data_IF_911567208086
#
_entry.id   IF_911567208086
#
_cell.length_a   1.000
_cell.length_b   1.000
_cell.length_c   1.000
_cell.angle_alpha   90.00
_cell.angle_beta   90.00
_cell.angle_gamma   90.00
#
_symmetry.space_group_name_H-M   'P 1'
#
loop_
_entity.id
_entity.type
_entity.pdbx_description
1 polymer ?
#
# COMPACT_ATOMS: atom_id res chain seq x y z
N UNK A 1 48.26 4.56 0.81
CA UNK A 1 46.86 4.91 0.63
C UNK A 1 46.30 4.74 -1.02
N UNK A 2 44.93 4.09 0.12
CA UNK A 2 44.11 3.00 -1.24
C UNK A 2 43.42 4.72 -2.12
N UNK A 3 43.74 4.99 -3.30
CA UNK A 3 43.26 6.65 -3.93
C UNK A 3 41.75 6.38 -4.06
N UNK A 4 40.90 7.56 -3.52
CA UNK A 4 40.11 7.53 -3.42
C UNK A 4 39.01 7.41 -5.02
N UNK A 5 38.77 6.07 -5.18
CA UNK A 5 37.83 6.24 -6.11
C UNK A 5 36.50 6.96 -6.08
N UNK A 6 36.95 7.72 -6.60
CA UNK A 6 35.42 9.46 -6.49
C UNK A 6 34.31 8.65 -7.25
N UNK A 7 33.76 8.42 -7.44
CA UNK A 7 32.78 7.65 -8.05
C UNK A 7 31.29 9.02 -8.78
N UNK A 8 31.40 8.96 -9.72
CA UNK A 8 30.61 10.16 -10.49
C UNK A 8 28.88 10.01 -10.10
N UNK A 9 28.56 11.18 -9.85
CA UNK A 9 27.23 10.71 -9.59
C UNK A 9 26.76 12.39 -8.67
N UNK A 10 25.63 12.97 -8.24
CA UNK A 10 24.71 13.60 -7.92
C UNK A 10 24.48 12.82 -6.43
N UNK A 11 24.01 13.78 -5.23
CA UNK A 11 23.78 13.19 -3.97
C UNK A 11 22.86 13.66 -3.55
N UNK A 12 21.63 13.16 -3.26
CA UNK A 12 20.54 13.78 -2.76
C UNK A 12 19.71 12.70 -1.53
N UNK A 13 19.35 13.84 -0.59
CA UNK A 13 18.85 12.79 1.10
C UNK A 13 18.11 11.41 0.26
N UNK A 14 18.10 10.47 1.40
CA UNK A 14 17.28 9.35 0.79
C UNK A 14 15.72 9.92 0.30
N UNK A 15 14.99 9.12 0.00
CA UNK A 15 13.34 9.25 -0.24
C UNK A 15 12.55 8.66 0.83
N UNK A 16 11.79 9.19 0.90
CA UNK A 16 10.64 8.20 2.40
C UNK A 16 9.47 8.60 1.71
N UNK A 17 8.33 7.43 1.93
CA UNK A 17 7.32 7.15 1.67
C UNK A 17 6.80 7.81 2.88
N UNK A 18 5.54 8.49 2.81
CA UNK A 18 5.20 8.95 4.13
C UNK A 18 3.54 7.95 4.51
N UNK A 19 3.34 7.23 3.63
CA UNK A 19 2.18 6.01 3.63
C UNK A 19 2.74 5.11 2.81
N UNK A 20 2.95 4.45 3.51
CA UNK A 20 2.48 2.51 2.69
C UNK A 20 2.09 1.66 3.45
N UNK A 21 2.15 0.11 3.03
CA UNK A 21 1.98 -0.75 3.20
C UNK A 21 2.66 -1.80 2.68
N UNK A 22 4.04 -2.14 3.59
CA UNK A 22 5.04 -3.03 3.16
C UNK A 22 4.89 -4.53 3.15
N UNK A 23 4.19 -5.37 3.97
CA UNK A 23 3.43 -6.72 3.58
C UNK A 23 2.83 -6.47 2.51
N UNK A 24 2.28 -5.81 1.74
CA UNK A 24 0.62 -5.80 1.46
C UNK A 24 1.48 -5.57 -0.22
N UNK A 25 2.36 -4.96 -0.28
CA UNK A 25 3.10 -4.15 -1.23
C UNK A 25 3.93 -5.20 -2.01
N UNK A 26 4.54 -6.02 -0.48
CA UNK A 26 5.32 -7.57 -1.14
C UNK A 26 3.88 -8.23 -1.73
N UNK A 27 3.32 -9.28 -0.98
CA UNK A 27 1.82 -9.78 -1.20
C UNK A 27 1.45 -9.28 -3.08
N UNK A 28 1.25 -8.25 -3.45
CA UNK A 28 1.04 -7.23 -4.37
C UNK A 28 2.17 -7.79 -5.60
N UNK A 29 3.57 -7.61 -5.43
CA UNK A 29 4.15 -8.41 -6.09
C UNK A 29 5.04 -9.97 -6.05
N UNK A 30 3.87 -10.79 -5.58
CA UNK A 30 3.62 -12.12 -5.92
C UNK A 30 2.35 -12.61 -5.86
N UNK A 31 1.55 -11.36 -6.77
CA UNK A 31 0.26 -11.83 -7.19
C UNK A 31 -0.19 -11.65 -8.81
N UNK A 32 -1.40 -11.33 -8.78
CA UNK A 32 -1.63 -11.24 -10.22
C UNK A 32 -1.83 -9.08 -10.29
N UNK A 33 -1.22 -8.82 -11.46
CA UNK A 33 -1.35 -7.51 -11.59
C UNK A 33 -2.28 -7.29 -12.46
N UNK A 34 -3.58 -6.16 -12.11
CA UNK A 34 -4.50 -6.43 -13.04
C UNK A 34 -4.65 -4.68 -13.32
N UNK A 35 -3.42 -3.82 -12.52
CA UNK A 35 -3.33 -2.57 -12.99
C UNK A 35 -3.70 -2.30 -14.70
N UNK A 36 -4.38 -1.45 -15.15
CA UNK A 36 -4.56 -1.16 -16.50
C UNK A 36 -5.12 -2.08 -17.42
N UNK A 37 -5.99 -3.51 -17.06
CA UNK A 37 -6.81 -4.10 -17.52
C UNK A 37 -7.65 -3.05 -18.21
N UNK A 38 -8.24 -3.39 -19.84
CA UNK A 38 -9.33 -2.92 -20.17
C UNK A 38 -10.52 -3.70 -20.22
N UNK A 39 -10.55 -5.14 -19.92
CA UNK A 39 -11.59 -6.25 -20.23
C UNK A 39 -11.57 -6.76 -19.19
N UNK A 40 -12.77 -7.63 -18.88
CA UNK A 40 -12.74 -8.85 -18.07
C UNK A 40 -11.58 -9.84 -19.11
N UNK A 41 -11.86 -10.11 -20.19
CA UNK A 41 -11.21 -11.18 -20.85
C UNK A 41 -9.71 -11.16 -20.51
N UNK A 42 -8.82 -9.17 -20.49
CA UNK A 42 -7.40 -9.15 -19.86
C UNK A 42 -7.72 -9.95 -18.74
N UNK A 43 -8.79 -9.93 -17.78
CA UNK A 43 -8.29 -9.95 -16.69
C UNK A 43 -7.93 -11.55 -16.16
N UNK A 44 -8.87 -12.43 -17.10
CA UNK A 44 -9.23 -14.04 -17.08
C UNK A 44 -7.73 -14.35 -17.49
N UNK A 45 -7.17 -13.71 -18.73
CA UNK A 45 -5.91 -13.73 -19.35
C UNK A 45 -4.58 -13.57 -18.35
N UNK A 46 -4.60 -12.72 -17.83
CA UNK A 46 -3.76 -12.38 -16.89
C UNK A 46 -3.54 -13.47 -15.70
N UNK A 47 -5.06 -13.78 -15.50
CA UNK A 47 -4.99 -14.88 -13.95
C UNK A 47 -4.16 -16.09 -14.45
N UNK A 48 -5.22 -16.48 -15.88
CA UNK A 48 -4.47 -17.91 -16.32
C UNK A 48 -3.35 -17.65 -16.35
N UNK A 49 -2.20 -16.50 -16.95
CA UNK A 49 -0.52 -16.68 -17.19
C UNK A 49 0.02 -16.40 -15.67
N UNK A 50 -0.70 -15.99 -14.81
CA UNK A 50 -0.06 -16.24 -13.17
C UNK A 50 -0.21 -17.51 -13.05
N UNK A 51 -0.94 -18.38 -13.06
CA UNK A 51 -1.56 -19.70 -12.93
C UNK A 51 -0.40 -20.80 -13.97
N UNK A 52 -0.79 -20.50 -14.82
CA UNK A 52 0.83 -21.49 -15.42
C UNK A 52 2.17 -21.31 -15.01
N UNK A 53 2.48 -20.19 -14.37
CA UNK A 53 3.37 -19.94 -13.62
C UNK A 53 3.60 -20.11 -12.00
N UNK A 54 2.76 -20.32 -11.75
CA UNK A 54 2.27 -20.89 -10.40
C UNK A 54 1.39 -21.37 -10.76
N UNK A 55 1.34 -23.07 -10.45
CA UNK A 55 0.29 -23.99 -10.79
C UNK A 55 -0.17 -24.36 -9.05
N UNK A 56 0.51 -23.90 -8.12
CA UNK A 56 -0.08 -24.31 -6.56
C UNK A 56 -0.80 -23.10 -6.44
N UNK A 57 -0.96 -22.54 -7.20
CA UNK A 57 -2.25 -21.15 -6.42
C UNK A 57 -3.95 -21.37 -7.04
N UNK A 58 -4.56 -20.78 -6.35
CA UNK A 58 -5.83 -21.21 -7.00
C UNK A 58 -7.00 -22.41 -6.45
N UNK A 59 -5.94 -22.88 -5.19
CA UNK A 59 -6.50 -24.42 -4.52
C UNK A 59 -7.57 -23.63 -3.42
N UNK A 60 -8.07 -24.67 -2.66
CA UNK A 60 -8.74 -24.02 -1.20
C UNK A 60 -7.59 -23.86 -0.45
N UNK A 61 -6.26 -23.92 -0.56
CA UNK A 61 -5.60 -23.89 0.92
C UNK A 61 -4.68 -22.52 0.68
N UNK A 62 -4.41 -22.16 -1.24
CA UNK A 62 -4.05 -21.87 -1.39
C UNK A 62 -4.66 -20.59 -2.22
N UNK A 63 -5.21 -19.90 -2.03
CA UNK A 63 -6.10 -18.65 -3.21
C UNK A 63 -5.04 -17.94 -4.29
N UNK A 64 -5.52 -18.25 -5.15
CA UNK A 64 -5.08 -17.33 -5.81
C UNK A 64 -5.42 -15.56 -5.80
N UNK A 65 -4.44 -14.81 -5.48
CA UNK A 65 -4.23 -13.63 -4.92
C UNK A 65 -4.32 -12.91 -6.52
N UNK A 66 -5.05 -11.47 -6.70
CA UNK A 66 -4.30 -10.39 -7.82
C UNK A 66 -4.97 -9.48 -7.33
N UNK A 67 -4.41 -7.98 -7.69
CA UNK A 67 -4.75 -6.69 -7.34
C UNK A 67 -4.78 -5.97 -8.47
N UNK A 68 -5.65 -4.93 -9.03
CA UNK A 68 -5.46 -3.87 -9.58
C UNK A 68 -6.88 -3.80 -10.48
N UNK A 69 -7.85 -4.22 -10.23
CA UNK A 69 -9.10 -3.99 -11.13
C UNK A 69 -9.78 -2.84 -10.99
N UNK A 70 -10.30 -2.32 -12.14
CA UNK A 70 -11.59 -1.29 -12.39
C UNK A 70 -12.79 -1.66 -12.72
N UNK A 71 -14.00 -1.45 -12.29
CA UNK A 71 -14.92 -1.91 -12.70
C UNK A 71 -15.26 -0.44 -14.36
N UNK A 72 -14.47 0.47 -14.05
CA UNK A 72 -14.52 1.51 -14.99
C UNK A 72 -14.30 1.26 -16.41
N UNK A 73 -13.09 0.19 -16.43
CA UNK A 73 -12.83 -0.68 -17.80
C UNK A 73 -14.23 -1.74 -18.75
N UNK A 74 -14.67 -2.25 -17.30
CA UNK A 74 -16.18 -2.88 -17.82
C UNK A 74 -17.53 -2.38 -17.47
N UNK A 75 -17.92 -1.19 -17.01
CA UNK A 75 -19.11 -0.38 -17.29
C UNK A 75 -20.14 -0.97 -16.12
N UNK A 76 -19.31 -2.09 -14.95
CA UNK A 76 -20.01 -2.46 -14.24
C UNK A 76 -19.57 -3.52 -13.37
N UNK A 77 -20.05 -3.25 -12.13
CA UNK A 77 -18.91 -4.50 -11.20
C UNK A 77 -18.82 -6.04 -11.37
N UNK A 78 -17.56 -6.43 -11.67
CA UNK A 78 -17.68 -7.69 -12.01
C UNK A 78 -18.42 -8.63 -11.19
N UNK A 79 -18.66 -10.13 -11.42
CA UNK A 79 -19.43 -11.19 -10.60
C UNK A 79 -18.48 -12.46 -11.00
N UNK A 80 -18.95 -12.89 -9.34
CA UNK A 80 -17.76 -14.62 -9.57
C UNK A 80 -17.77 -15.20 -10.85
N UNK A 81 -19.19 -14.96 -11.39
CA UNK A 81 -19.94 -16.26 -13.05
C UNK A 81 -18.80 -15.31 -13.96
N UNK A 82 -18.22 -13.89 -14.16
CA UNK A 82 -17.40 -13.54 -15.02
C UNK A 82 -16.44 -13.99 -15.05
N UNK A 83 -15.67 -14.51 -13.94
CA UNK A 83 -14.49 -15.57 -14.06
C UNK A 83 -14.75 -17.00 -14.37
N UNK A 84 -15.69 -17.47 -14.42
CA UNK A 84 -15.97 -18.58 -14.48
C UNK A 84 -16.52 -18.81 -16.29
N UNK A 85 -16.73 -18.05 -16.68
CA UNK A 85 -17.10 -18.46 -18.15
C UNK A 85 -15.42 -18.48 -18.86
N UNK A 86 -14.02 -18.75 -18.34
CA UNK A 86 -13.29 -19.49 -18.79
C UNK A 86 -13.45 -20.99 -18.31
N UNK A 87 -13.31 -22.04 -18.61
CA UNK A 87 -13.42 -23.19 -18.11
C UNK A 87 -12.04 -23.60 -16.91
N UNK A 88 -11.01 -23.18 -17.37
CA UNK A 88 -9.87 -23.55 -16.18
C UNK A 88 -9.87 -23.14 -15.59
N UNK A 89 -10.66 -21.63 -15.29
CA UNK A 89 -10.76 -20.73 -14.06
C UNK A 89 -12.38 -21.61 -12.96
N UNK A 90 -12.54 -22.59 -13.23
CA UNK A 90 -13.76 -23.07 -12.77
C UNK A 90 -12.95 -24.01 -11.37
N UNK A 91 -13.34 -23.73 -10.31
CA UNK A 91 -13.38 -24.84 -9.36
C UNK A 91 -11.83 -23.78 -8.29
N UNK A 92 -11.65 -22.66 -9.21
CA UNK A 92 -10.67 -21.67 -8.34
C UNK A 92 -10.97 -21.23 -7.46
N UNK A 93 -10.30 -21.15 -6.75
CA UNK A 93 -10.19 -19.92 -5.52
C UNK A 93 -9.46 -18.62 -5.61
N UNK A 94 -10.20 -17.73 -6.00
CA UNK A 94 -9.52 -16.44 -6.16
C UNK A 94 -10.02 -15.22 -5.50
N UNK A 95 -9.14 -14.47 -5.08
CA UNK A 95 -9.56 -13.00 -4.45
C UNK A 95 -8.55 -11.93 -4.92
N UNK A 96 -9.54 -11.48 -5.28
CA UNK A 96 -8.78 -10.33 -6.57
C UNK A 96 -9.08 -8.95 -5.95
N UNK A 97 -8.12 -7.82 -5.61
CA UNK A 97 -8.46 -6.59 -4.66
C UNK A 97 -8.61 -5.29 -5.62
N UNK A 98 -9.47 -4.87 -5.81
CA UNK A 98 -9.67 -3.36 -6.30
C UNK A 98 -8.47 -2.64 -6.43
N UNK A 99 -8.63 -1.83 -7.30
CA UNK A 99 -7.33 -0.68 -7.37
C UNK A 99 -7.04 0.19 -6.62
N UNK A 100 -8.16 0.34 -5.78
CA UNK A 100 -8.39 1.52 -4.91
C UNK A 100 -8.32 0.41 -3.36
N UNK A 101 -8.09 -1.30 -3.24
CA UNK A 101 -7.81 -1.81 -2.40
C UNK A 101 -9.45 -1.98 -1.45
N UNK A 102 -10.07 -0.99 -1.81
CA UNK A 102 -11.24 -1.14 -1.07
C UNK A 102 -12.57 -2.33 -1.13
N UNK A 103 -12.60 -3.47 -2.51
CA UNK A 103 -13.32 -4.05 -2.56
C UNK A 103 -12.47 -5.44 -3.14
N UNK A 104 -13.41 -6.27 -3.10
CA UNK A 104 -12.84 -7.81 -3.41
C UNK A 104 -13.43 -8.35 -3.70
N UNK A 105 -12.97 -8.66 -5.62
CA UNK A 105 -13.88 -9.48 -6.04
C UNK A 105 -13.86 -11.13 -6.20
N UNK A 106 -14.13 -12.09 -5.60
CA UNK A 106 -13.97 -13.25 -5.88
C UNK A 106 -14.66 -14.63 -6.37
N UNK A 107 -14.43 -15.64 -7.03
CA UNK A 107 -15.05 -16.81 -7.77
C UNK A 107 -15.82 -17.10 -6.98
N UNK A 108 -16.72 -18.37 -8.06
CA UNK A 108 -18.03 -19.20 -7.16
C UNK A 108 -17.40 -20.10 -5.87
N UNK A 109 -16.28 -20.63 -6.63
CA UNK A 109 -15.59 -21.32 -5.40
C UNK A 109 -15.70 -20.95 -3.75
N UNK A 110 -15.32 -19.48 -4.04
CA UNK A 110 -15.28 -18.92 -2.49
C UNK A 110 -16.57 -18.25 -1.82
N UNK A 111 -17.28 -18.10 -2.84
CA UNK A 111 -18.98 -18.11 -2.40
C UNK A 111 -19.56 -19.21 -1.68
N UNK A 112 -19.25 -20.08 -2.42
CA UNK A 112 -19.80 -21.77 -1.84
C UNK A 112 -19.19 -21.82 -0.64
N UNK A 113 -17.84 -21.16 0.05
CA UNK A 113 -17.89 -21.37 1.90
C UNK A 113 -18.92 -20.01 2.63
N UNK A 114 -19.20 -19.27 2.02
CA UNK A 114 -19.94 -18.38 2.52
C UNK A 114 -21.34 -19.12 2.71
N UNK A 115 -22.33 -18.06 3.87
CA UNK A 115 -23.43 -18.98 4.12
C UNK A 115 -24.81 -19.05 3.11
N UNK A 116 -25.56 -19.12 3.03
CA UNK A 116 -26.79 -18.37 1.96
C UNK A 116 -27.48 -17.72 2.12
N UNK A 117 -27.12 -16.82 3.50
CA UNK A 117 -28.14 -15.16 3.65
C UNK A 117 -27.11 -14.25 4.73
N UNK A 118 -26.63 -13.69 4.04
CA UNK A 118 -25.61 -12.78 4.26
C UNK A 118 -26.27 -11.49 4.60
N UNK A 119 -26.42 -10.22 5.51
CA UNK A 119 -26.97 -9.29 6.23
C UNK A 119 -26.49 -8.48 5.33
N UNK A 120 -27.11 -6.99 5.68
CA UNK A 120 -26.34 -6.30 5.68
C UNK A 120 -25.74 -5.57 6.36
N UNK A 121 -24.36 -4.83 6.30
CA UNK A 121 -23.32 -4.70 6.76
C UNK A 121 -22.82 -3.38 7.33
N UNK A 122 -23.03 -2.83 8.26
CA UNK A 122 -23.14 -1.30 8.49
C UNK A 122 -21.47 -0.69 8.34
N UNK A 123 -21.24 -0.33 7.61
CA UNK A 123 -19.62 0.49 6.61
C UNK A 123 -18.93 -0.19 5.57
N UNK A 124 -19.86 -1.22 5.19
CA UNK A 124 -19.57 -2.07 4.38
C UNK A 124 -20.63 -2.76 3.07
N UNK A 125 -20.33 -3.20 1.59
CA UNK A 125 -21.54 -3.62 0.92
C UNK A 125 -21.39 -4.80 -0.21
N UNK A 126 -21.98 -5.59 -0.29
CA UNK A 126 -22.12 -6.66 -0.86
C UNK A 126 -23.11 -6.61 -2.18
N UNK A 127 -22.21 -6.37 -2.69
CA UNK A 127 -22.80 -5.90 -4.55
C UNK A 127 -23.58 -7.26 -4.60
N UNK A 128 -25.05 -7.03 -5.03
CA UNK A 128 -25.66 -7.78 -5.69
C UNK A 128 -26.45 -7.87 -6.66
N UNK A 129 -26.35 -6.63 -7.46
CA UNK A 129 -26.37 -6.93 -9.03
C UNK A 129 -25.17 -5.83 -9.48
N UNK A 130 -24.75 -6.68 -10.65
CA UNK A 130 -25.88 -7.42 -11.53
C UNK A 130 -25.93 -8.82 -10.87
N UNK A 131 -24.84 -9.47 -9.83
CA UNK A 131 -24.56 -10.25 -9.49
C UNK A 131 -23.41 -10.52 -8.39
N UNK A 132 -23.79 -11.94 -7.37
CA UNK A 132 -22.78 -11.74 -6.81
C UNK A 132 -20.85 -11.76 -7.00
N UNK A 133 -20.49 -11.30 -6.15
CA UNK A 133 -18.75 -11.34 -6.21
C UNK A 133 -18.24 -10.35 -5.96
N UNK A 134 -18.64 -9.54 -5.50
CA UNK A 134 -17.69 -8.11 -4.94
C UNK A 134 -18.65 -8.13 -3.48
N UNK A 135 -17.20 -7.71 -2.48
CA UNK A 135 -17.45 -7.38 -1.07
C UNK A 135 -16.55 -5.83 -0.91
N UNK A 136 -16.89 -4.96 -0.53
CA UNK A 136 -16.56 -3.68 -0.41
C UNK A 136 -16.36 -2.89 1.22
N UNK A 137 -15.50 -3.05 1.66
CA UNK A 137 -15.05 -2.13 3.26
C UNK A 137 -15.34 -3.34 3.77
N UNK A 138 -15.97 -3.37 5.15
CA UNK A 138 -16.82 -4.28 6.17
C UNK A 138 -16.99 -5.10 5.83
N UNK A 139 -17.50 -5.32 4.56
CA UNK A 139 -18.36 -6.81 3.81
C UNK A 139 -17.14 -7.76 3.46
N UNK A 140 -15.54 -7.05 3.40
CA UNK A 140 -14.87 -7.67 3.05
C UNK A 140 -14.04 -8.50 4.10
N UNK A 141 -14.58 -8.18 5.48
CA UNK A 141 -14.26 -9.53 6.25
C UNK A 141 -14.97 -11.12 6.60
N UNK A 142 -16.05 -10.72 5.47
CA UNK A 142 -16.32 -12.37 5.72
C UNK A 142 -15.54 -13.08 4.49
N UNK A 143 -14.85 -12.38 3.68
CA UNK A 143 -13.63 -13.18 2.73
C UNK A 143 -12.48 -13.32 3.37
N UNK A 144 -12.35 -12.03 4.05
CA UNK A 144 -10.75 -12.48 4.74
C UNK A 144 -11.12 -12.85 5.51
N UNK A 145 -11.70 -13.74 6.58
CA UNK A 145 -11.71 -14.43 8.08
C UNK A 145 -11.70 -16.22 7.22
N UNK A 146 -12.15 -15.90 5.72
CA UNK A 146 -11.96 -17.55 4.97
C UNK A 146 -10.86 -17.85 4.34
N UNK A 147 -9.85 -16.90 3.57
CA UNK A 147 -9.03 -16.68 3.11
C UNK A 147 -7.68 -17.37 3.82
N UNK A 148 -7.18 -18.36 3.50
CA UNK A 148 -6.08 -19.15 4.41
C UNK A 148 -4.55 -18.16 4.29
N UNK A 149 -4.35 -17.71 5.09
CA UNK A 149 -3.20 -16.90 5.99
C UNK A 149 -1.71 -17.44 5.63
N UNK A 150 -1.14 -16.47 4.43
CA UNK A 150 0.15 -17.04 3.97
C UNK A 150 1.22 -17.14 5.59
N UNK A 151 2.25 -17.99 4.97
CA UNK A 151 3.08 -18.40 6.19
C UNK A 151 3.85 -17.22 6.50
N UNK A 152 4.63 -17.35 7.75
CA UNK A 152 5.74 -16.25 7.76
C UNK A 152 6.52 -16.65 7.00
N UNK A 153 7.05 -17.85 6.54
CA UNK A 153 8.23 -17.92 5.31
C UNK A 153 7.58 -16.99 4.35
N UNK A 154 6.42 -17.41 3.88
CA UNK A 154 6.32 -16.46 2.49
C UNK A 154 5.92 -15.02 2.72
N UNK A 155 5.45 -14.26 3.91
CA UNK A 155 5.49 -13.18 4.80
C UNK A 155 6.81 -12.17 4.46
N UNK A 156 8.03 -13.27 5.01
CA UNK A 156 9.27 -12.95 5.16
C UNK A 156 9.84 -12.66 3.44
N UNK A 157 9.55 -13.77 2.62
CA UNK A 157 9.75 -13.56 1.31
C UNK A 157 9.33 -12.37 0.88
N UNK A 158 8.46 -11.94 0.79
CA UNK A 158 7.59 -10.90 0.43
C UNK A 158 7.89 -9.85 0.78
N UNK A 159 7.83 -9.15 1.83
CA UNK A 159 9.10 -8.13 2.57
C UNK A 159 10.18 -8.02 1.89
N UNK A 160 10.88 -9.11 1.66
CA UNK A 160 12.43 -8.83 1.22
C UNK A 160 11.99 -8.42 -0.41
N UNK A 161 11.61 -8.57 -0.72
CA UNK A 161 10.53 -8.36 -2.28
C UNK A 161 10.42 -6.65 -2.39
N UNK A 162 9.37 -6.49 -1.51
CA UNK A 162 9.12 -5.26 -1.78
C UNK A 162 10.11 -3.84 -1.42
N UNK A 163 11.38 -4.30 -0.36
CA UNK A 163 12.50 -3.96 0.06
C UNK A 163 13.01 -3.40 -0.90
N UNK A 164 13.74 -4.54 -2.03
CA UNK A 164 14.17 -4.55 -3.33
C UNK A 164 13.73 -3.36 -4.23
N UNK A 165 12.69 -3.48 -4.63
CA UNK A 165 11.77 -2.63 -4.98
C UNK A 165 11.59 -0.96 -4.54
N UNK A 166 11.66 -0.99 -3.59
CA UNK A 166 11.75 0.35 -2.94
C UNK A 166 13.24 0.91 -3.09
N UNK A 167 13.96 -0.05 -2.58
CA UNK A 167 15.33 0.67 -2.83
C UNK A 167 15.69 1.32 -4.15
N UNK A 168 15.18 0.36 -5.41
CA UNK A 168 15.25 0.46 -6.91
C UNK A 168 14.95 2.01 -7.19
N UNK A 169 13.74 2.16 -6.92
CA UNK A 169 13.42 3.73 -6.64
C UNK A 169 13.47 4.62 -5.98
N UNK A 170 14.58 4.50 -4.89
CA UNK A 170 15.25 5.65 -3.82
C UNK A 170 14.77 5.60 -2.28
N UNK A 171 13.85 4.82 -2.38
CA UNK A 171 13.15 4.62 -1.05
C UNK A 171 14.09 3.96 0.10
N UNK A 172 14.55 5.21 1.13
CA UNK A 172 15.43 4.44 2.07
C UNK A 172 14.13 4.26 3.53
N UNK A 173 13.31 5.03 3.72
CA UNK A 173 12.45 4.62 4.25
C UNK A 173 11.05 4.62 4.43
N UNK A 174 10.05 4.63 4.99
CA UNK A 174 8.83 4.46 4.94
C UNK A 174 7.84 4.17 6.15
N UNK A 175 6.54 4.79 6.10
CA UNK A 175 5.76 5.20 7.42
C UNK A 175 4.73 3.34 6.68
N UNK A 176 5.14 2.42 7.68
CA UNK A 176 4.14 1.01 7.61
C UNK A 176 2.68 1.53 8.19
N UNK A 177 1.72 1.29 7.69
CA UNK A 177 0.56 2.28 8.29
C UNK A 177 -0.67 0.71 8.38
N UNK A 178 -0.82 0.46 9.49
CA UNK A 178 -1.88 -1.04 10.26
C UNK A 178 -1.31 -1.47 10.15
N UNK A 179 -0.68 -2.50 9.98
CA UNK A 179 0.34 -3.66 10.23
C UNK A 179 -0.26 -4.15 11.83
N UNK A 180 -0.60 -5.02 11.36
CA UNK A 180 -1.07 -6.25 12.91
C UNK A 180 0.14 -6.50 13.95
N UNK A 181 -0.04 -6.35 15.21
CA UNK A 181 0.59 -7.18 16.08
C UNK A 181 1.69 -8.18 15.59
N UNK A 182 0.97 -9.51 15.02
CA UNK A 182 1.58 -10.55 14.47
C UNK A 182 2.81 -9.98 13.15
N UNK A 183 2.42 -9.01 12.33
CA UNK A 183 3.23 -8.69 11.37
C UNK A 183 4.47 -7.68 12.34
N UNK A 184 4.49 -6.72 13.08
CA UNK A 184 5.23 -6.29 13.87
C UNK A 184 6.34 -7.41 14.48
N UNK A 185 5.86 -7.91 15.15
CA UNK A 185 6.83 -9.07 15.56
C UNK A 185 7.60 -10.11 14.47
N UNK A 186 6.96 -10.24 13.49
CA UNK A 186 7.73 -10.61 12.32
C UNK A 186 8.79 -9.74 11.48
N UNK A 187 8.34 -8.37 11.49
CA UNK A 187 9.40 -7.23 10.84
C UNK A 187 10.41 -7.20 12.10
N UNK A 188 10.12 -7.49 13.57
CA UNK A 188 11.12 -7.25 14.68
C UNK A 188 12.19 -8.11 14.53
N UNK A 189 11.63 -9.05 14.17
CA UNK A 189 12.59 -10.23 13.73
C UNK A 189 13.65 -10.35 12.56
N UNK A 190 12.90 -9.82 11.29
CA UNK A 190 13.45 -9.45 10.18
C UNK A 190 14.63 -8.24 10.15
N UNK A 191 13.88 -7.25 11.17
CA UNK A 191 15.15 -6.14 10.94
C UNK A 191 16.26 -6.39 12.10
N UNK A 192 16.27 -7.31 12.22
CA UNK A 192 17.78 -7.94 12.96
C UNK A 192 18.82 -8.44 11.76
N UNK A 193 18.06 -8.99 10.81
CA UNK A 193 18.88 -9.38 9.37
C UNK A 193 19.69 -8.26 8.54
N UNK A 194 20.21 -8.75 7.96
CA UNK A 194 21.14 -7.98 6.81
C UNK A 194 20.26 -7.58 5.67
N UNK A 195 19.55 -8.29 5.64
CA UNK A 195 18.05 -8.16 4.48
C UNK A 195 17.21 -7.45 4.70
N UNK A 196 17.21 -6.16 5.93
CA UNK A 196 16.43 -5.28 6.02
C UNK A 196 17.27 -3.96 5.31
N UNK A 197 16.57 -3.41 4.46
CA UNK A 197 17.02 -2.66 3.71
C UNK A 197 16.53 -1.12 3.35
N UNK A 198 15.04 -1.37 4.23
CA UNK A 198 14.37 0.35 4.45
C UNK A 198 14.29 0.66 5.93
N UNK A 199 14.45 1.75 6.32
CA UNK A 199 13.74 2.25 7.81
C UNK A 199 12.23 1.68 7.50
N UNK A 200 12.07 1.21 8.66
CA UNK A 200 10.35 1.55 8.76
C UNK A 200 9.45 2.00 9.69
N UNK A 201 8.71 3.22 9.99
CA UNK A 201 8.06 3.61 11.16
C UNK A 201 6.57 2.83 11.09
N UNK A 202 6.58 1.90 12.22
CA UNK A 202 5.01 0.97 12.05
C UNK A 202 3.68 2.28 12.65
N UNK A 203 2.95 1.99 11.93
CA UNK A 203 1.64 2.18 12.68
C UNK A 203 0.36 1.29 12.91
N UNK A 204 0.56 0.47 14.04
CA UNK A 204 0.03 -0.92 14.54
C UNK A 204 -1.44 -0.09 14.47
N UNK A 205 -2.13 -1.60 13.43
CA UNK A 205 -3.83 -1.71 13.44
C UNK A 205 -3.93 -2.75 14.30
N UNK A 206 -4.60 -2.66 15.40
CA UNK A 206 -5.24 -4.36 16.15
C UNK A 206 -5.92 -4.94 15.27
N UNK A 207 -6.31 -6.53 15.43
CA UNK A 207 -6.64 -7.32 14.62
C UNK A 207 -8.07 -7.25 14.73
N UNK A 208 -8.89 -6.68 15.48
CA UNK A 208 -10.24 -5.91 15.90
C UNK A 208 -9.45 -4.27 14.92
N UNK A 209 -10.51 -4.33 13.39
CA UNK A 209 -10.37 -2.88 12.77
C UNK A 209 -10.80 -2.01 13.55
N UNK A 210 -10.62 -0.66 13.44
CA UNK A 210 -10.93 0.56 14.05
C UNK A 210 -11.18 0.30 15.58
N UNK A 211 -10.37 0.09 16.17
CA UNK A 211 -10.46 -0.34 17.96
C UNK A 211 -8.56 -0.39 18.51
N UNK A 212 -8.43 -0.60 20.07
CA UNK A 212 -7.36 -0.08 20.35
C UNK A 212 -7.18 -1.33 21.29
N UNK A 213 -5.84 -1.97 21.10
CA UNK A 213 -5.32 -3.17 21.47
C UNK A 213 -4.06 -2.68 22.87
N UNK A 214 -4.68 -2.48 23.96
CA UNK A 214 -3.39 -1.79 24.67
C UNK A 214 -2.27 -2.70 24.86
N UNK A 215 -2.97 -4.22 25.22
CA UNK A 215 -1.65 -5.34 25.48
C UNK A 215 -0.84 -5.82 24.02
N UNK A 216 -1.45 -5.41 23.27
CA UNK A 216 -0.55 -5.89 22.17
C UNK A 216 0.24 -4.61 21.35
N UNK A 217 -0.44 -3.07 21.62
CA UNK A 217 0.16 -2.06 20.89
C UNK A 217 1.32 -1.38 21.39
N UNK A 218 2.21 -2.41 21.82
CA UNK A 218 3.56 -2.14 22.58
C UNK A 218 4.50 -1.01 21.39
N UNK A 219 4.93 0.18 21.81
CA UNK A 219 6.15 0.76 21.24
C UNK A 219 7.17 -0.16 21.25
N UNK A 220 7.85 0.11 19.85
CA UNK A 220 8.99 -0.41 19.17
C UNK A 220 10.07 0.38 19.27
N UNK A 221 11.42 0.33 20.05
CA UNK A 221 12.50 1.05 19.71
C UNK A 221 13.68 0.01 19.27
N UNK A 222 13.70 -0.06 18.19
CA UNK A 222 15.11 -0.08 17.33
C UNK A 222 16.13 0.97 17.72
N UNK A 223 17.32 0.73 18.44
CA UNK A 223 18.78 1.71 18.51
C UNK A 223 18.94 2.08 17.16
N UNK A 224 18.80 1.11 16.06
CA UNK A 224 19.27 1.80 14.74
C UNK A 224 18.49 2.37 14.15
N UNK A 225 17.14 2.52 14.51
CA UNK A 225 16.07 2.80 13.74
C UNK A 225 15.48 2.28 12.71
N UNK A 226 15.62 1.22 12.43
CA UNK A 226 15.68 0.50 11.04
C UNK A 226 14.03 -0.52 11.39
N UNK A 227 13.30 -0.73 12.22
CA UNK A 227 12.17 -0.57 12.65
C UNK A 227 11.94 -0.38 13.52
N UNK A 228 10.42 0.51 13.73
CA UNK A 228 10.16 1.45 15.15
C UNK A 228 8.51 1.60 14.98
N UNK A 229 8.06 2.10 16.20
CA UNK A 229 6.14 1.82 16.23
C UNK A 229 5.82 2.31 17.65
N UNK A 230 5.40 3.64 17.49
CA UNK A 230 5.17 4.71 18.00
C UNK A 230 3.77 5.36 17.90
N UNK A 231 3.14 4.73 16.80
CA UNK A 231 1.53 5.31 16.38
C UNK A 231 0.59 4.22 16.42
N UNK A 232 -0.83 4.28 16.20
CA UNK A 232 -1.54 3.40 15.61
C UNK A 232 -2.45 4.21 14.34
N UNK A 233 -2.78 3.32 13.80
CA UNK A 233 -3.51 3.26 12.63
C UNK A 233 -5.18 2.92 12.55
N UNK A 234 -5.81 3.92 12.43
CA UNK A 234 -7.21 4.38 12.70
C UNK A 234 -7.67 4.59 10.98
N UNK A 235 -8.85 3.64 11.19
CA UNK A 235 -10.00 4.29 9.94
C UNK A 235 -11.21 5.24 9.90
N UNK A 236 -11.25 6.66 9.52
CA UNK A 236 -12.23 7.00 9.63
C UNK A 236 -13.83 6.67 8.84
N UNK A 237 -13.39 6.77 7.04
CA UNK A 237 -14.57 6.58 6.20
C UNK A 237 -13.84 5.23 5.09
N UNK A 238 -14.54 5.08 4.18
CA UNK A 238 -13.84 4.36 2.62
C UNK A 238 -13.34 5.46 1.93
N UNK A 239 -13.14 4.77 1.01
CA UNK A 239 -12.42 5.39 -0.46
C UNK A 239 -13.58 6.30 -1.16
N UNK A 240 -13.24 7.28 -1.98
CA UNK A 240 -14.11 7.70 -2.88
C UNK A 240 -14.68 7.12 -3.91
N UNK A 241 -13.17 5.77 -4.61
CA UNK A 241 -13.71 5.32 -5.79
C UNK A 241 -14.97 4.17 -5.65
N UNK A 242 -14.79 3.76 -4.30
CA UNK A 242 -16.17 2.55 -4.04
C UNK A 242 -17.19 3.35 -3.42
N UNK A 243 -16.91 4.63 -3.01
CA UNK A 243 -18.15 5.22 -2.63
C UNK A 243 -18.70 5.07 -1.05
N UNK A 244 -17.24 4.50 -0.09
CA UNK A 244 -17.14 4.40 0.94
C UNK A 244 -16.81 5.71 2.15
N UNK A 245 -16.21 6.61 0.97
CA UNK A 245 -15.98 8.13 2.02
C UNK A 245 -16.99 8.78 2.62
N UNK A 246 -16.83 9.51 3.42
CA UNK A 246 -17.97 9.83 4.18
C UNK A 246 -18.40 11.58 3.50
N UNK A 247 -19.04 11.39 2.85
CA UNK A 247 -19.31 13.12 2.22
C UNK A 247 -20.50 13.32 3.02
N UNK A 248 -20.09 15.27 2.96
CA UNK A 248 -21.01 15.71 3.55
C UNK A 248 -22.80 15.94 2.39
N UNK A 249 -22.43 15.99 1.48
CA UNK A 249 -23.79 15.81 0.61
C UNK A 249 -23.38 14.10 -0.12
N UNK A 250 -24.78 13.80 -0.96
CA UNK A 250 -24.41 12.55 -1.86
C UNK A 250 -23.51 12.89 -2.99
N UNK A 251 -22.59 11.23 -2.98
CA UNK A 251 -21.80 11.50 -4.38
C UNK A 251 -22.92 12.28 -5.59
N UNK A 252 -21.71 12.79 -6.60
CA UNK A 252 -22.39 13.31 -7.74
C UNK A 252 -22.81 12.24 -9.16
N UNK A 253 -22.29 11.13 -9.14
CA UNK A 253 -22.46 9.92 -9.91
C UNK A 253 -23.12 8.94 -9.09
N UNK A 254 -23.19 8.78 -7.51
CA UNK A 254 -24.41 8.05 -6.88
C UNK A 254 -25.33 8.48 -6.05
N UNK A 255 -26.30 9.21 -6.54
CA UNK A 255 -26.93 10.46 -5.65
C UNK A 255 -27.85 9.60 -4.89
N UNK A 256 -27.43 8.39 -4.75
CA UNK A 256 -28.63 8.06 -3.39
C UNK A 256 -27.61 6.97 -2.10
N UNK A 257 -26.54 7.76 -1.91
CA UNK A 257 -25.22 7.67 -1.12
C UNK A 257 -24.82 8.79 -0.99
N UNK A 258 -24.32 8.77 0.13
CA UNK A 258 -23.19 9.49 1.19
C UNK A 258 -22.05 9.02 1.57
N UNK A 259 -21.69 7.81 1.13
CA UNK A 259 -20.72 6.85 1.76
C UNK A 259 -21.26 6.87 3.41
N UNK A 260 -20.11 6.14 4.00
CA UNK A 260 -20.68 5.43 5.33
C UNK A 260 -18.75 5.75 6.08
N UNK A 261 -19.12 6.32 7.77
CA UNK A 261 -18.16 5.99 8.25
C UNK A 261 -18.18 4.46 8.62
N UNK A 262 -16.22 4.18 8.83
CA UNK A 262 -16.05 2.77 9.08
C UNK A 262 -16.37 2.97 10.79
N UNK A 263 -16.40 4.11 11.30
CA UNK A 263 -16.16 3.98 12.69
C UNK A 263 -17.00 5.11 13.26
N UNK A 264 -17.68 4.56 14.24
CA UNK A 264 -19.19 5.65 14.52
C UNK A 264 -18.13 6.66 15.49
N UNK A 265 -19.02 8.15 14.98
CA UNK A 265 -18.23 9.67 14.83
C UNK A 265 -17.12 9.95 16.73
N UNK A 266 -18.68 9.25 17.48
CA UNK A 266 -18.06 9.27 18.90
C UNK A 266 -16.94 8.52 19.31
N UNK A 267 -17.00 6.98 19.00
CA UNK A 267 -15.90 6.09 19.14
C UNK A 267 -14.69 6.94 18.64
N UNK A 268 -14.57 7.28 17.78
CA UNK A 268 -13.68 7.96 16.60
C UNK A 268 -13.15 9.01 17.92
N UNK A 269 -13.45 9.92 18.07
CA UNK A 269 -13.50 10.79 19.21
C UNK A 269 -12.65 10.11 20.91
N UNK A 270 -13.36 8.99 21.26
CA UNK A 270 -12.84 8.01 22.16
C UNK A 270 -11.19 8.05 22.05
N UNK A 271 -10.87 7.05 20.42
CA UNK A 271 -9.47 6.79 20.40
C UNK A 271 -8.71 7.76 19.97
N UNK A 272 -9.06 8.94 19.69
CA UNK A 272 -8.19 9.64 19.51
C UNK A 272 -8.50 11.02 20.21
N UNK A 273 -7.02 11.59 20.62
CA UNK A 273 -7.20 12.76 21.52
C UNK A 273 -7.82 13.93 20.78
N UNK A 274 -8.72 14.94 21.62
CA UNK A 274 -9.43 16.19 21.54
C UNK A 274 -8.47 16.81 20.98
N UNK A 275 -8.98 17.32 19.57
CA UNK A 275 -8.46 18.46 19.38
C UNK A 275 -9.05 19.80 18.93
N UNK A 276 -9.46 20.28 20.33
CA UNK A 276 -10.28 21.78 20.23
C UNK A 276 -10.21 22.93 19.98
N UNK A 277 -9.40 23.12 18.89
CA UNK A 277 -8.92 24.20 17.75
C UNK A 277 -8.60 24.02 16.60
N UNK A 278 -9.13 24.33 15.55
CA UNK A 278 -8.94 24.94 14.12
C UNK A 278 -9.23 24.11 13.18
N UNK A 279 -9.57 24.87 12.28
CA UNK A 279 -10.66 24.53 10.94
C UNK A 279 -10.15 25.72 9.70
N UNK A 280 -10.46 25.60 8.18
CA UNK A 280 -11.03 26.62 7.43
C UNK A 280 -9.91 25.84 6.12
N UNK A 281 -10.37 26.59 4.54
CA UNK A 281 -11.13 26.51 3.25
C UNK A 281 -11.24 26.61 1.86
N UNK A 282 -11.20 25.83 0.86
CA UNK A 282 -11.78 25.82 -0.61
C UNK A 282 -10.58 26.76 -1.92
N UNK A 283 -11.19 26.46 -3.48
CA UNK A 283 -10.15 26.43 -4.44
C UNK A 283 -10.85 27.29 -5.93
N UNK A 284 -9.89 27.48 -6.50
CA UNK A 284 -10.21 27.17 -8.28
C UNK A 284 -9.62 27.61 -9.76
N UNK A 285 -9.03 26.81 -10.46
CA UNK A 285 -8.67 27.07 -12.14
C UNK A 285 -8.72 26.45 -12.74
N UNK A 286 -9.51 26.17 -13.93
CA UNK A 286 -9.58 24.94 -15.06
C UNK A 286 -8.75 24.30 -16.01
N UNK A 287 -7.77 25.62 -16.66
CA UNK A 287 -6.85 25.21 -17.71
C UNK A 287 -5.01 24.42 -17.07
N UNK A 288 -5.45 24.29 -15.53
CA UNK A 288 -4.39 23.86 -14.69
C UNK A 288 -5.09 22.33 -13.71
N UNK A 289 -4.62 21.75 -13.85
CA UNK A 289 -4.99 20.09 -13.24
C UNK A 289 -5.80 20.12 -12.19
N UNK A 290 -7.10 20.17 -12.00
CA UNK A 290 -7.72 20.22 -10.74
C UNK A 290 -7.40 21.18 -9.65
N UNK A 291 -6.27 21.35 -9.02
CA UNK A 291 -5.95 22.53 -8.22
C UNK A 291 -4.54 22.96 -8.75
N UNK A 292 -4.78 24.07 -9.48
CA UNK A 292 -3.00 24.60 -9.70
C UNK A 292 -2.16 25.21 -8.64
N UNK A 293 -2.81 25.96 -7.18
CA UNK A 293 -2.33 26.52 -6.21
C UNK A 293 -1.71 25.57 -5.63
N UNK A 294 -2.20 24.56 -5.57
CA UNK A 294 -1.39 23.37 -4.96
C UNK A 294 -0.30 22.47 -5.84
N UNK A 295 0.12 23.14 -6.13
CA UNK A 295 1.43 22.42 -7.00
C UNK A 295 2.67 23.25 -6.35
N UNK A 296 3.01 22.04 -6.06
CA UNK A 296 4.49 22.31 -5.25
C UNK A 296 5.53 22.54 -6.43
N UNK A 297 6.73 23.40 -5.62
CA UNK A 297 7.88 23.24 -6.44
C UNK A 297 9.05 22.29 -6.20
N UNK A 298 9.79 21.55 -7.04
CA UNK A 298 10.47 20.87 -6.60
C UNK A 298 11.07 20.79 -5.28
N UNK A 299 11.28 22.08 -5.35
CA UNK A 299 12.30 21.78 -3.52
C UNK A 299 11.02 21.66 -2.47
N UNK A 300 9.40 22.19 -2.56
CA UNK A 300 8.66 21.35 -1.93
C UNK A 300 8.45 19.82 -1.68
N UNK A 301 8.19 19.59 -3.45
CA UNK A 301 8.27 18.10 -3.48
C UNK A 301 9.19 17.27 -2.78
N UNK A 302 10.43 17.56 -2.73
CA UNK A 302 11.43 17.40 -2.05
C UNK A 302 11.46 17.24 -0.77
N UNK A 303 11.32 18.07 -0.09
CA UNK A 303 10.64 18.12 1.68
C UNK A 303 9.84 17.24 1.69
N UNK A 304 8.34 17.37 0.57
CA UNK A 304 7.55 16.37 1.33
C UNK A 304 8.08 14.26 1.28
N UNK A 305 8.94 14.23 0.07
CA UNK A 305 9.70 12.72 0.25
C UNK A 305 11.22 12.83 0.52
N UNK A 306 11.13 13.52 2.09
CA UNK A 306 12.61 13.54 2.99
C UNK A 306 11.97 13.91 4.17
N UNK A 307 12.32 15.02 4.56
CA UNK A 307 12.10 15.63 6.11
C UNK A 307 10.92 15.82 6.52
N UNK A 308 9.49 15.85 5.24
CA UNK A 308 7.95 15.78 6.13
C UNK A 308 7.85 14.07 6.39
N UNK A 309 8.20 13.47 5.77
CA UNK A 309 7.69 12.25 6.27
C UNK A 309 8.65 11.73 7.79
N UNK A 310 9.82 12.26 7.61
CA UNK A 310 10.74 12.36 9.09
C UNK A 310 10.55 12.73 10.22
N UNK A 311 10.07 14.13 9.72
CA UNK A 311 9.76 14.43 11.05
C UNK A 311 7.93 13.84 11.40
N UNK A 312 7.48 13.14 10.76
CA UNK A 312 6.03 12.40 11.20
C UNK A 312 6.37 10.98 11.83
N UNK A 313 7.28 10.67 11.47
CA UNK A 313 8.18 9.32 11.58
C UNK A 313 9.08 10.04 13.31
N UNK A 314 9.22 11.01 13.46
CA UNK A 314 10.03 11.59 15.11
C UNK A 314 11.25 11.72 14.81
N UNK A 315 11.84 11.99 13.41
CA UNK A 315 13.25 11.26 13.06
C UNK A 315 13.83 12.65 12.27
N UNK A 316 13.43 13.95 12.40
CA UNK A 316 13.34 15.54 12.04
C UNK A 316 14.92 15.46 11.95
N UNK A 317 15.54 14.96 13.17
CA UNK A 317 17.34 15.65 13.06
C UNK A 317 18.04 14.39 12.54
N UNK A 318 17.37 12.93 12.08
CA UNK A 318 18.27 11.88 11.47
C UNK A 318 18.12 11.47 10.29
N UNK A 319 16.65 12.34 9.76
CA UNK A 319 16.21 11.19 8.63
C UNK A 319 15.69 12.13 7.79
N UNK A 320 16.05 12.56 6.20
CA UNK A 320 15.46 13.28 5.23
C UNK A 320 16.44 14.45 5.18
N UNK A 321 17.87 14.52 5.60
CA UNK A 321 19.10 15.17 5.38
C UNK A 321 20.41 14.81 5.18
N UNK A 322 21.30 15.41 4.50
CA UNK A 322 22.55 15.10 4.71
C UNK A 322 23.41 16.04 5.60
N UNK A 323 23.82 15.39 7.06
CA UNK A 323 24.67 16.39 7.13
C UNK A 323 25.13 15.79 8.62
N UNK A 324 26.26 16.27 8.95
CA UNK A 324 26.87 15.13 10.78
C UNK A 324 25.87 14.77 11.77
N UNK A 325 26.09 13.62 12.04
CA UNK A 325 25.15 13.45 12.96
C UNK A 325 23.79 12.25 12.54
N UNK A 326 23.53 13.03 11.29
CA UNK A 326 22.21 12.44 10.37
C UNK A 326 22.55 10.67 9.75
N UNK A 327 21.49 10.52 9.53
CA UNK A 327 21.50 8.56 8.79
C UNK A 327 22.10 8.82 7.78
N UNK A 328 22.96 7.81 7.56
CA UNK A 328 23.55 7.51 6.43
C UNK A 328 23.32 7.07 5.16
N UNK A 329 21.69 7.53 4.91
CA UNK A 329 21.08 7.13 3.65
C UNK A 329 20.70 7.95 2.57
N UNK A 330 21.39 7.58 1.54
CA UNK A 330 20.83 9.19 0.07
C UNK A 330 20.94 7.80 -0.95
N UNK A 331 20.63 9.11 -2.15
CA UNK A 331 20.54 8.37 -3.30
C UNK A 331 21.00 9.09 -4.06
N UNK A 332 21.73 8.12 -5.27
CA UNK A 332 22.51 8.68 -6.03
C UNK A 332 22.13 9.30 -7.57
N UNK A 333 22.19 10.18 -8.26
CA UNK A 333 21.77 10.25 -9.63
C UNK A 333 22.81 10.58 -10.17
N UNK A 334 22.34 9.96 -11.76
CA UNK A 334 23.14 10.84 -12.76
C UNK A 334 23.30 12.00 -12.94
N UNK A 335 22.12 12.81 -13.25
CA UNK A 335 22.40 14.46 -13.10
C UNK A 335 21.36 15.13 -11.92
N UNK A 336 21.49 16.50 -11.78
CA UNK A 336 21.15 16.96 -10.42
C UNK A 336 19.31 17.29 -11.03
N UNK A 337 18.61 17.22 -10.04
CA UNK A 337 17.02 17.05 -10.63
C UNK A 337 16.74 18.61 -11.07
N UNK A 338 17.47 19.72 -10.38
CA UNK A 338 17.12 20.78 -11.32
C UNK A 338 17.13 20.96 -12.55
N UNK A 339 17.98 19.91 -13.37
CA UNK A 339 18.63 20.37 -14.71
C UNK A 339 17.43 19.76 -15.74
N UNK A 340 16.11 18.97 -15.03
CA UNK A 340 15.53 17.96 -15.51
C UNK A 340 14.49 18.28 -16.12
N UNK A 341 13.94 17.80 -17.11
CA UNK A 341 12.55 18.60 -18.01
C UNK A 341 11.62 17.85 -16.69
N UNK A 342 10.33 18.09 -16.92
CA UNK A 342 9.26 17.24 -16.38
C UNK A 342 9.50 15.57 -16.99
N UNK A 343 9.36 15.41 -18.10
CA UNK A 343 9.25 13.91 -18.94
C UNK A 343 10.53 13.65 -18.28
N UNK A 344 11.96 14.29 -17.97
CA UNK A 344 13.12 13.38 -17.78
C UNK A 344 12.66 12.85 -16.31
N UNK A 345 12.29 13.76 -15.54
CA UNK A 345 11.75 13.20 -14.37
C UNK A 345 10.85 12.25 -13.82
N UNK A 346 10.08 12.04 -15.09
CA UNK A 346 9.11 10.88 -15.20
C UNK A 346 9.86 9.94 -15.52
N UNK A 347 10.54 9.99 -16.35
CA UNK A 347 11.42 8.44 -16.54
C UNK A 347 12.86 7.99 -16.16
N UNK A 348 13.41 9.08 -14.75
CA UNK A 348 14.49 9.49 -14.10
C UNK A 348 14.85 7.99 -13.44
N UNK A 349 16.07 7.35 -13.48
CA UNK A 349 16.34 5.87 -13.19
C UNK A 349 17.45 6.33 -11.97
N UNK A 350 17.41 6.01 -10.93
CA UNK A 350 18.11 5.66 -9.71
C UNK A 350 19.15 5.26 -10.17
N UNK A 351 20.65 5.88 -9.59
CA UNK A 351 21.58 5.00 -9.88
C UNK A 351 22.11 4.19 -8.65
N UNK A 352 22.13 4.21 -7.63
CA UNK A 352 22.06 4.19 -6.36
C UNK A 352 21.78 4.40 -5.21
N UNK A 353 21.21 3.46 -4.40
CA UNK A 353 20.27 3.85 -3.02
C UNK A 353 21.54 3.54 -1.91
N UNK A 354 21.61 3.96 -0.87
CA UNK A 354 22.52 3.49 0.31
C UNK A 354 21.49 3.86 1.76
N UNK A 355 21.38 2.37 2.25
CA UNK A 355 20.84 2.74 3.84
C UNK A 355 21.56 2.37 4.91
N UNK A 356 21.55 3.10 6.25
CA UNK A 356 22.75 2.79 6.95
C UNK A 356 24.11 2.79 6.54
N UNK A 357 24.96 3.44 5.42
CA UNK A 357 25.95 3.47 4.64
C UNK A 357 26.06 2.59 3.95
N UNK A 358 25.14 1.38 4.00
CA UNK A 358 25.37 0.29 2.83
C UNK A 358 24.67 0.81 1.59
N UNK A 359 25.26 0.18 -0.02
CA UNK A 359 24.58 0.57 -0.97
C UNK A 359 23.64 -0.85 -1.16
N UNK A 360 22.15 -0.43 -0.93
CA UNK A 360 21.28 -1.65 -1.23
C UNK A 360 20.68 -1.70 -2.72
N UNK A 361 21.26 -1.09 -3.21
CA UNK A 361 20.47 -1.32 -4.66
C UNK A 361 21.90 -0.26 -5.47
N UNK A 362 21.76 -0.76 -6.57
CA UNK A 362 22.81 -0.24 -7.89
C UNK A 362 21.88 -0.39 -9.16
N UNK A 363 22.20 0.32 -10.20
CA UNK A 363 21.15 -0.09 -11.52
C UNK A 363 22.23 -0.98 -12.41
N UNK A 364 23.49 -0.76 -12.16
CA UNK A 364 24.71 -1.46 -12.81
C UNK A 364 24.67 -2.87 -12.61
N UNK A 365 24.57 -3.13 -11.34
CA UNK A 365 24.53 -4.62 -10.76
C UNK A 365 23.75 -5.26 -11.49
N UNK A 366 24.45 -6.27 -12.50
CA UNK A 366 23.47 -7.15 -13.01
C UNK A 366 22.33 -8.42 -12.65
N UNK A 367 22.87 -8.85 -11.08
CA UNK A 367 22.75 -9.59 -10.38
C UNK A 367 21.14 -9.07 -9.42
N UNK A 368 20.81 -7.75 -9.59
CA UNK A 368 19.03 -7.39 -8.97
C UNK A 368 18.14 -8.87 -9.08
N UNK A 369 17.19 -9.14 -7.99
CA UNK A 369 16.53 -10.15 -7.79
C UNK A 369 14.84 -10.16 -8.58
#
# INVERSE_FOLDING_TARGET
>A
MAGSLLRPGYVIPGLWDGHGHLLQYGEFLHSVDLFGCESLEDVRTRVKEYLNANPDAGSKDHWLRGVGWDQTAYGRMPTAADVEQDPLLKGKYLMLDRIDVHCVWVSQSVLDLLPSDLPEIPGGEIVRDPGMGVFCDNAMDYITKLWPKPSDEFKAKTVKTAMAKLNQVGLVGMHDAGATPSTHRLYQKLAKTDDWTVRVYGMLECDKRNSFCPDEAAQIHDPDFKFTVRSVKLFGDGALGSWGSAMLEPYTDHPWTSGSLLINASALTQVAKNPHTGKGPSAADPDLGFLPDEILSLRETLLGFTRSPAYAAFLEAKAGVIREGAFADWVVLDEPLDRLSFEDLRTLKVKETWVAGRRVYSRDDTNLP
#
